data_IF_719695454505
#
_entry.id   IF_719695454505
#
_cell.length_a   1.000
_cell.length_b   1.000
_cell.length_c   1.000
_cell.angle_alpha   90.00
_cell.angle_beta   90.00
_cell.angle_gamma   90.00
#
_symmetry.space_group_name_H-M   'P 1'
#
loop_
_entity.id
_entity.type
_entity.pdbx_description
1 polymer ?
#
# COMPACT_ATOMS: atom_id res chain seq x y z
N UNK A 1 -22.70 -25.09 10.11
CA UNK A 1 -22.05 -23.80 9.46
C UNK A 1 -22.72 -22.59 9.56
N UNK A 2 -21.93 -21.65 10.07
CA UNK A 2 -22.72 -20.09 10.12
C UNK A 2 -22.37 -19.25 9.17
N UNK A 3 -23.39 -18.83 8.45
CA UNK A 3 -22.92 -17.41 7.56
C UNK A 3 -22.87 -16.30 8.65
N UNK A 4 -22.16 -15.50 8.03
CA UNK A 4 -22.12 -14.30 8.43
C UNK A 4 -22.68 -13.43 7.72
N UNK A 5 -23.12 -12.35 8.01
CA UNK A 5 -24.21 -11.61 7.30
C UNK A 5 -24.28 -10.19 7.82
N UNK A 6 -23.43 -9.58 8.77
CA UNK A 6 -23.45 -8.45 9.04
C UNK A 6 -21.73 -8.18 8.63
N UNK A 7 -21.24 -6.94 8.15
CA UNK A 7 -20.01 -6.43 8.32
C UNK A 7 -20.01 -5.49 9.37
N UNK A 8 -19.27 -5.59 10.16
CA UNK A 8 -18.95 -4.86 11.23
C UNK A 8 -17.59 -3.81 11.43
N UNK A 9 -16.73 -4.03 10.13
CA UNK A 9 -16.15 -2.37 10.32
C UNK A 9 -16.18 -1.55 9.61
N UNK A 10 -17.25 -1.37 8.61
CA UNK A 10 -17.85 -0.31 8.56
C UNK A 10 -18.69 0.60 8.86
N UNK A 11 -19.35 2.11 8.74
CA UNK A 11 -20.61 2.36 8.78
C UNK A 11 -21.52 1.97 7.90
N UNK A 12 -22.66 1.12 8.42
CA UNK A 12 -23.10 1.21 7.44
C UNK A 12 -24.03 1.97 6.40
N UNK A 13 -23.58 2.37 6.36
CA UNK A 13 -23.83 4.22 5.32
C UNK A 13 -22.80 4.24 3.83
N UNK A 14 -21.37 3.30 4.33
CA UNK A 14 -20.42 3.28 3.65
C UNK A 14 -21.05 2.97 1.94
N UNK A 15 -20.59 3.76 1.19
CA UNK A 15 -20.52 3.12 -0.54
C UNK A 15 -19.57 2.37 -1.24
N UNK A 16 -18.96 2.09 -0.19
CA UNK A 16 -17.87 0.56 -0.16
C UNK A 16 -18.10 -0.29 0.23
N UNK A 17 -19.26 -0.29 1.28
CA UNK A 17 -19.99 -2.07 1.82
C UNK A 17 -21.15 -2.01 0.60
N UNK A 18 -22.19 -0.98 0.97
CA UNK A 18 -22.80 -1.13 -0.19
C UNK A 18 -22.84 -1.52 -1.30
N UNK A 19 -21.57 -0.98 -2.30
CA UNK A 19 -20.65 -1.16 -3.51
C UNK A 19 -20.40 -2.98 -3.25
N UNK A 20 -19.80 -3.33 -2.68
CA UNK A 20 -18.98 -4.59 -2.00
C UNK A 20 -20.23 -5.44 -2.16
N UNK A 21 -21.65 -5.00 -1.37
CA UNK A 21 -22.52 -6.37 -1.44
C UNK A 21 -23.35 -6.70 -2.77
N UNK A 22 -22.96 -5.24 -3.95
CA UNK A 22 -23.77 -5.46 -5.26
C UNK A 22 -23.01 -6.21 -5.97
N UNK A 23 -21.74 -5.80 -6.27
CA UNK A 23 -20.53 -6.35 -6.91
C UNK A 23 -20.61 -7.89 -6.68
N UNK A 24 -20.96 -8.46 -5.10
CA UNK A 24 -20.97 -9.69 -4.66
C UNK A 24 -22.48 -10.70 -5.03
N UNK A 25 -23.06 -9.72 -5.84
CA UNK A 25 -24.55 -10.23 -5.94
C UNK A 25 -24.67 -10.10 -7.66
N UNK A 26 -23.40 -10.09 -7.88
CA UNK A 26 -23.55 -9.82 -9.84
C UNK A 26 -24.12 -8.43 -10.67
N UNK A 27 -24.55 -7.11 -9.11
CA UNK A 27 -24.95 -5.98 -9.67
C UNK A 27 -23.56 -5.25 -9.85
N UNK A 28 -23.85 -3.97 -10.84
CA UNK A 28 -23.45 -2.59 -11.12
C UNK A 28 -22.65 -1.73 -9.52
N UNK A 29 -21.66 -1.53 -9.63
CA UNK A 29 -21.27 -0.50 -8.26
C UNK A 29 -22.31 0.46 -8.64
N UNK A 30 -23.02 1.48 -7.31
CA UNK A 30 -23.68 2.57 -7.83
C UNK A 30 -22.38 3.99 -7.50
N UNK A 31 -21.70 4.41 -8.73
CA UNK A 31 -20.63 5.65 -8.69
C UNK A 31 -21.05 6.78 -8.58
N UNK A 32 -22.42 7.18 -8.53
CA UNK A 32 -23.05 8.48 -8.82
C UNK A 32 -23.29 9.28 -7.71
N UNK A 33 -23.08 8.58 -6.36
CA UNK A 33 -23.32 9.16 -5.20
C UNK A 33 -21.82 10.47 -4.86
N UNK A 34 -22.39 11.70 -4.91
CA UNK A 34 -21.51 12.78 -4.84
C UNK A 34 -21.02 12.80 -3.25
N UNK A 35 -20.32 12.96 -2.95
CA UNK A 35 -20.21 13.35 -1.08
C UNK A 35 -20.21 12.14 -0.10
N UNK A 36 -19.76 10.89 -1.11
CA UNK A 36 -19.57 9.52 -0.77
C UNK A 36 -17.73 9.28 -0.65
N UNK A 37 -18.06 7.92 -0.30
CA UNK A 37 -16.29 7.08 0.42
C UNK A 37 -15.86 6.29 -1.41
N UNK A 38 -16.77 6.02 -2.23
CA UNK A 38 -16.43 5.53 -2.76
C UNK A 38 -16.77 6.06 -4.52
N UNK A 39 -15.60 6.19 -5.81
CA UNK A 39 -15.69 7.05 -6.36
C UNK A 39 -15.26 6.23 -7.81
N UNK A 40 -15.44 6.65 -9.32
CA UNK A 40 -15.20 5.95 -10.02
C UNK A 40 -14.10 6.87 -11.12
N UNK A 41 -13.32 7.20 -11.65
CA UNK A 41 -12.37 7.56 -12.36
C UNK A 41 -12.33 6.57 -13.75
N UNK A 42 -13.28 7.07 -14.80
CA UNK A 42 -13.11 6.43 -15.86
C UNK A 42 -11.47 7.15 -17.27
N UNK A 43 -10.96 6.46 -17.45
CA UNK A 43 -9.51 6.92 -18.26
C UNK A 43 -9.89 5.84 -19.89
N UNK A 44 -9.54 6.64 -20.78
CA UNK A 44 -9.27 6.20 -21.61
C UNK A 44 -7.93 5.20 -22.59
N UNK A 45 -7.56 5.80 -21.53
CA UNK A 45 -5.44 4.77 -21.87
C UNK A 45 -5.12 4.47 -20.89
N UNK A 46 -3.85 3.82 -20.77
CA UNK A 46 -3.51 3.46 -19.76
C UNK A 46 -2.32 4.04 -18.98
N UNK A 47 -1.59 5.07 -20.11
CA UNK A 47 -1.30 6.33 -19.83
C UNK A 47 -2.24 7.43 -18.97
N UNK A 48 -2.95 7.84 -19.08
CA UNK A 48 -3.92 8.48 -18.40
C UNK A 48 -4.53 8.06 -17.32
N UNK A 49 -4.03 6.78 -17.29
CA UNK A 49 -4.47 6.10 -15.88
C UNK A 49 -3.67 6.16 -14.93
N UNK A 50 -2.47 6.00 -15.31
CA UNK A 50 -0.85 6.15 -14.42
C UNK A 50 -0.87 7.51 -14.38
N UNK A 51 -0.92 8.42 -15.16
CA UNK A 51 -0.80 9.99 -14.46
C UNK A 51 -1.76 10.05 -13.89
N UNK A 52 -3.23 9.57 -13.67
CA UNK A 52 -4.00 9.53 -12.49
C UNK A 52 -4.12 9.26 -11.43
N UNK A 53 -3.41 8.23 -10.91
CA UNK A 53 -2.83 7.39 -9.79
C UNK A 53 -1.71 7.76 -9.31
N UNK A 54 -1.05 8.99 -9.93
CA UNK A 54 0.22 9.61 -9.62
C UNK A 54 -0.26 10.90 -9.15
N UNK A 55 -1.15 11.75 -9.44
CA UNK A 55 -2.09 12.80 -9.60
C UNK A 55 -2.83 12.27 -8.17
N UNK A 56 -3.37 11.80 -8.29
CA UNK A 56 -4.15 11.27 -7.01
C UNK A 56 -3.42 10.70 -5.58
N UNK A 57 -2.25 10.47 -5.65
CA UNK A 57 -1.41 9.93 -4.79
C UNK A 57 -0.49 11.43 -4.08
N UNK A 58 -0.38 12.36 -5.39
CA UNK A 58 1.14 13.42 -4.85
C UNK A 58 0.09 14.15 -4.30
N UNK A 59 -0.90 15.20 -5.37
CA UNK A 59 -1.66 15.91 -5.50
C UNK A 59 -3.14 15.85 -4.40
N UNK A 60 -4.02 15.08 -5.32
CA UNK A 60 -5.34 15.46 -4.88
C UNK A 60 -5.74 14.93 -3.55
N UNK A 61 -5.30 13.56 -3.20
CA UNK A 61 -5.89 13.26 -1.56
C UNK A 61 -5.07 14.12 -0.86
N UNK A 62 -3.81 14.44 -0.47
CA UNK A 62 -3.18 15.07 -0.24
C UNK A 62 -3.60 16.38 0.38
N UNK A 63 -4.27 17.20 -0.70
CA UNK A 63 -5.00 17.92 -0.97
C UNK A 63 -6.43 17.83 -0.04
N UNK A 64 -7.35 16.83 -0.37
CA UNK A 64 -8.49 16.81 0.34
C UNK A 64 -8.21 16.48 1.51
N UNK A 65 -7.47 15.62 1.83
CA UNK A 65 -7.49 15.24 3.46
C UNK A 65 -6.13 15.64 4.10
N UNK A 66 -5.70 16.53 4.59
CA UNK A 66 -4.88 17.59 5.51
C UNK A 66 -4.02 16.24 5.90
N UNK A 67 -4.31 15.68 6.66
CA UNK A 67 -3.68 14.91 7.34
C UNK A 67 -2.97 13.00 6.70
N UNK A 68 -3.59 13.45 6.10
CA UNK A 68 -2.73 11.95 5.03
C UNK A 68 -1.66 12.12 4.15
N UNK A 69 -0.95 10.74 4.96
CA UNK A 69 0.65 10.86 4.42
C UNK A 69 0.53 9.74 2.97
N UNK A 70 0.97 10.40 2.20
CA UNK A 70 0.44 10.03 0.34
C UNK A 70 1.42 7.94 0.88
N UNK A 71 2.48 8.06 1.81
CA UNK A 71 3.30 6.75 1.08
C UNK A 71 2.52 5.66 2.89
N UNK A 72 2.23 6.43 3.65
CA UNK A 72 1.87 5.37 4.95
C UNK A 72 -0.01 5.21 4.35
N UNK A 73 -0.57 6.30 4.16
CA UNK A 73 -1.91 6.09 3.97
C UNK A 73 -3.02 6.04 2.51
N UNK A 74 -2.02 5.74 2.06
CA UNK A 74 -2.39 5.23 0.97
C UNK A 74 -2.10 3.47 0.47
N UNK A 75 -2.91 3.03 -0.16
CA UNK A 75 -2.35 1.76 -1.02
C UNK A 75 -3.45 1.68 -2.32
N UNK A 76 -2.49 1.22 -3.22
CA UNK A 76 -3.29 1.12 -4.60
C UNK A 76 -3.32 -0.89 -4.73
N UNK A 77 -4.21 -1.43 -5.62
CA UNK A 77 -4.57 -2.20 -5.85
C UNK A 77 -4.69 -2.59 -7.03
N UNK A 78 -4.28 -3.22 -8.09
CA UNK A 78 -4.09 -3.74 -9.47
C UNK A 78 -3.66 -5.10 -9.28
N UNK A 79 -5.26 -6.00 -10.23
CA UNK A 79 -5.44 -6.87 -10.66
C UNK A 79 -4.21 -7.64 -11.34
N UNK A 80 -3.08 -6.97 -11.81
CA UNK A 80 -2.48 -7.19 -13.23
C UNK A 80 -1.05 -7.39 -12.25
N UNK A 81 -0.13 -8.14 -12.38
CA UNK A 81 1.96 -7.84 -11.95
C UNK A 81 2.55 -7.68 -13.18
N UNK A 82 2.29 -7.43 -14.72
CA UNK A 82 3.12 -6.55 -15.86
C UNK A 82 2.50 -6.01 -16.43
N UNK A 83 3.10 -4.99 -17.32
CA UNK A 83 2.48 -3.81 -18.21
C UNK A 83 2.44 -2.89 -17.50
N UNK A 84 1.84 -1.90 -17.92
CA UNK A 84 2.13 -0.42 -17.43
C UNK A 84 1.25 0.00 -16.07
N UNK A 85 0.09 -1.05 -15.77
CA UNK A 85 -0.27 -0.51 -14.55
C UNK A 85 -0.25 -2.25 -13.42
N UNK A 86 0.61 -2.62 -14.26
CA UNK A 86 0.75 -3.85 -13.36
C UNK A 86 1.67 -3.36 -11.80
N UNK A 87 1.70 -4.44 -10.63
CA UNK A 87 2.13 -3.99 -9.42
C UNK A 87 3.65 -3.92 -9.50
N UNK A 88 4.50 -4.15 -10.42
CA UNK A 88 6.07 -4.03 -10.83
C UNK A 88 6.41 -2.40 -11.49
N UNK A 89 5.57 -2.07 -12.43
CA UNK A 89 5.87 -1.04 -12.68
C UNK A 89 5.15 0.11 -11.76
N UNK A 90 3.89 0.10 -11.18
CA UNK A 90 3.12 1.20 -10.51
C UNK A 90 4.36 0.96 -9.16
N UNK A 91 5.09 0.27 -8.88
CA UNK A 91 5.61 0.31 -7.29
C UNK A 91 7.35 1.05 -7.92
N UNK A 92 7.88 0.61 -8.86
CA UNK A 92 8.57 1.50 -9.34
C UNK A 92 8.31 3.49 -9.88
N UNK A 93 7.11 3.26 -10.34
CA UNK A 93 6.86 4.51 -11.08
C UNK A 93 6.16 5.43 -9.69
N UNK A 94 5.88 4.99 -8.42
CA UNK A 94 5.23 5.12 -6.90
C UNK A 94 6.62 5.69 -6.72
N UNK A 95 7.70 4.91 -6.42
CA UNK A 95 8.78 5.07 -5.38
C UNK A 95 9.48 6.07 -5.85
N UNK A 96 9.71 5.93 -7.48
CA UNK A 96 10.15 7.92 -8.27
C UNK A 96 9.79 8.92 -7.64
N UNK A 97 8.30 8.82 -7.17
CA UNK A 97 7.43 10.17 -7.15
C UNK A 97 7.67 10.23 -5.72
N UNK A 98 7.12 9.28 -4.79
CA UNK A 98 7.19 9.27 -3.73
C UNK A 98 8.49 9.70 -2.31
N UNK A 99 9.20 8.50 -2.86
CA UNK A 99 10.16 8.74 -2.12
C UNK A 99 12.07 8.44 -3.22
N UNK A 100 12.03 9.97 -4.06
CA UNK A 100 12.70 9.68 -4.90
C UNK A 100 14.69 9.25 -4.39
N UNK A 101 15.35 9.28 -5.77
CA UNK A 101 16.44 9.03 -5.46
C UNK A 101 17.35 9.91 -4.75
N UNK A 102 18.04 10.15 -3.63
CA UNK A 102 18.44 10.92 -2.60
C UNK A 102 20.01 10.64 -2.33
N UNK A 103 20.79 10.95 -2.59
CA UNK A 103 22.20 10.78 -2.19
C UNK A 103 22.37 10.42 -0.69
N UNK A 104 21.27 11.31 0.70
CA UNK A 104 21.34 10.77 1.66
C UNK A 104 20.48 9.37 2.28
N UNK A 105 20.17 8.57 1.45
CA UNK A 105 19.71 7.52 1.65
C UNK A 105 19.91 6.33 1.05
N UNK A 106 20.26 5.09 1.63
CA UNK A 106 20.81 3.86 0.44
C UNK A 106 19.78 3.32 -0.07
N UNK A 107 19.95 2.90 -1.06
CA UNK A 107 19.04 1.62 -1.68
C UNK A 107 20.00 0.37 -2.36
N UNK A 108 19.42 -0.78 -2.69
CA UNK A 108 20.04 -1.85 -2.88
C UNK A 108 19.15 -2.50 -4.08
N UNK A 109 19.72 -2.76 -4.95
CA UNK A 109 18.70 -3.40 -5.76
C UNK A 109 18.91 -4.94 -5.87
N UNK A 110 17.57 -6.17 -5.89
CA UNK A 110 17.69 -7.04 -6.04
C UNK A 110 16.67 -7.46 -6.84
N UNK A 111 17.49 -8.37 -8.01
CA UNK A 111 16.80 -8.61 -8.99
C UNK A 111 16.42 -7.43 -9.95
N UNK A 112 15.01 -7.79 -10.06
CA UNK A 112 14.41 -6.18 -10.83
C UNK A 112 13.96 -5.19 -10.06
N UNK A 113 14.43 -5.50 -8.78
CA UNK A 113 13.37 -4.59 -7.63
C UNK A 113 14.52 -3.56 -6.73
N UNK A 114 14.22 -2.01 -6.67
CA UNK A 114 15.34 -1.26 -5.73
C UNK A 114 14.29 -1.31 -5.07
N UNK A 115 15.39 -1.51 -3.42
CA UNK A 115 15.06 -1.18 -2.71
C UNK A 115 15.68 -0.16 -2.30
N UNK A 116 14.55 1.13 -1.42
CA UNK A 116 15.54 2.37 -0.76
C UNK A 116 15.15 2.56 0.47
N UNK A 117 16.05 2.71 1.81
CA UNK A 117 15.46 3.78 2.64
C UNK A 117 14.32 4.50 3.05
N UNK A 118 13.53 4.73 3.70
CA UNK A 118 12.16 5.21 3.70
C UNK A 118 10.82 4.45 3.12
N UNK A 119 11.03 3.32 1.94
CA UNK A 119 10.13 2.63 1.30
C UNK A 119 9.16 2.39 2.19
N UNK A 120 7.99 2.14 1.66
CA UNK A 120 6.70 1.01 2.09
C UNK A 120 7.06 -0.33 1.84
N UNK A 121 7.18 -1.36 2.76
CA UNK A 121 7.18 -2.34 1.97
C UNK A 121 6.26 -3.60 2.96
N UNK A 122 6.06 -4.68 1.86
CA UNK A 122 5.04 -5.75 2.42
C UNK A 122 5.49 -6.99 3.01
N UNK A 123 5.64 -7.81 3.44
CA UNK A 123 5.81 -9.24 4.23
C UNK A 123 4.52 -9.66 2.84
N UNK A 124 5.83 -10.62 2.10
CA UNK A 124 5.18 -11.25 0.97
C UNK A 124 4.75 -12.62 1.17
N UNK A 125 5.10 -13.46 2.56
CA UNK A 125 5.07 -14.83 3.02
C UNK A 125 5.57 -14.96 4.51
N UNK A 126 4.96 -15.81 5.41
CA UNK A 126 4.91 -16.09 6.54
C UNK A 126 6.52 -15.92 6.79
N UNK A 127 7.26 -15.63 7.81
CA UNK A 127 8.57 -16.30 8.55
C UNK A 127 8.42 -16.49 9.74
N UNK A 128 8.17 -17.32 10.18
CA UNK A 128 7.83 -17.48 11.65
C UNK A 128 9.24 -16.83 12.36
N UNK A 129 10.48 -16.84 11.92
CA UNK A 129 11.83 -17.50 12.46
C UNK A 129 12.21 -16.14 12.52
N UNK A 130 11.75 -15.20 11.91
CA UNK A 130 12.21 -13.45 11.87
C UNK A 130 12.09 -13.18 13.43
N UNK A 131 13.26 -12.52 13.74
CA UNK A 131 13.54 -12.06 14.90
C UNK A 131 12.78 -10.45 14.69
N UNK A 132 12.04 -10.18 15.85
CA UNK A 132 12.23 -8.62 16.03
C UNK A 132 12.22 -7.88 17.41
N UNK A 133 12.20 -7.11 17.48
CA UNK A 133 12.22 -5.83 18.79
C UNK A 133 11.54 -4.80 18.61
N UNK A 134 10.85 -4.35 19.88
CA UNK A 134 9.77 -3.55 19.90
C UNK A 134 10.60 -2.17 20.16
N UNK A 135 10.64 -1.17 19.61
CA UNK A 135 11.23 0.34 19.67
C UNK A 135 11.15 0.77 21.02
N UNK A 136 9.50 0.56 21.26
CA UNK A 136 9.20 1.37 23.02
C UNK A 136 9.86 0.61 23.99
N UNK A 137 8.93 -0.61 24.46
CA UNK A 137 9.54 -1.21 25.52
C UNK A 137 10.68 -2.52 25.57
N UNK A 138 10.93 -2.23 24.25
CA UNK A 138 12.39 -3.22 24.07
C UNK A 138 12.25 -4.90 24.25
N UNK A 139 11.11 -5.28 24.09
CA UNK A 139 10.60 -6.42 24.40
C UNK A 139 11.11 -7.46 23.00
N UNK A 140 11.12 -8.53 22.55
CA UNK A 140 11.52 -9.28 21.64
C UNK A 140 11.11 -10.57 21.15
N UNK A 141 10.65 -10.51 19.92
CA UNK A 141 10.04 -11.72 19.59
C UNK A 141 10.24 -12.54 18.39
N UNK A 142 9.56 -13.37 17.75
CA UNK A 142 9.45 -13.97 16.49
C UNK A 142 8.31 -14.01 15.76
N UNK A 143 8.61 -14.07 14.17
CA UNK A 143 7.25 -14.05 13.51
C UNK A 143 6.94 -12.74 12.60
N UNK A 144 7.26 -12.74 11.30
CA UNK A 144 6.45 -11.68 10.38
C UNK A 144 5.40 -12.39 9.59
N UNK A 145 4.94 -11.70 9.55
CA UNK A 145 3.03 -12.90 8.69
C UNK A 145 2.92 -12.12 7.08
N UNK A 146 2.76 -13.14 6.08
CA UNK A 146 1.80 -12.31 4.91
C UNK A 146 0.80 -11.20 4.99
N UNK A 147 1.35 -10.10 4.52
CA UNK A 147 0.53 -8.52 4.83
C UNK A 147 0.84 -7.76 6.44
N UNK A 148 1.96 -8.00 6.61
CA UNK A 148 2.55 -7.25 7.57
C UNK A 148 3.26 -6.14 7.16
N UNK A 149 3.14 -4.95 6.94
CA UNK A 149 3.69 -3.82 6.26
C UNK A 149 4.05 -3.04 7.39
N UNK A 150 5.61 -2.05 6.77
CA UNK A 150 6.96 -2.00 7.49
C UNK A 150 7.51 -0.72 6.25
N UNK A 151 7.96 -0.01 6.72
CA UNK A 151 9.32 0.64 6.46
C UNK A 151 10.44 0.48 6.36
N UNK A 152 11.34 0.31 5.48
CA UNK A 152 12.74 0.21 5.35
C UNK A 152 13.11 1.27 6.03
N UNK A 153 13.86 1.43 6.96
CA UNK A 153 14.37 2.42 8.18
C UNK A 153 15.95 2.11 7.92
N UNK A 154 16.71 1.20 7.24
CA UNK A 154 18.09 1.26 6.79
C UNK A 154 18.53 0.18 6.07
N UNK A 155 19.44 0.64 4.91
CA UNK A 155 20.13 -0.64 4.12
C UNK A 155 21.38 -0.73 4.73
N UNK A 156 22.03 -1.85 5.03
CA UNK A 156 23.46 -2.05 5.25
C UNK A 156 23.74 -3.09 3.93
N UNK A 157 24.65 -2.16 2.70
CA UNK A 157 25.40 -3.01 1.85
C UNK A 157 26.34 -3.69 2.29
N UNK A 158 27.15 -3.50 2.94
CA UNK A 158 28.14 -4.53 3.45
C UNK A 158 28.12 -5.90 4.06
N UNK A 159 27.01 -6.11 4.85
CA UNK A 159 26.04 -7.07 5.43
C UNK A 159 25.65 -7.65 4.60
N UNK A 160 24.18 -6.75 3.36
CA UNK A 160 23.56 -7.01 3.18
C UNK A 160 22.01 -7.46 3.51
N UNK A 161 21.89 -6.52 4.44
CA UNK A 161 20.97 -6.47 5.68
C UNK A 161 20.33 -5.17 5.28
N UNK A 162 18.66 -5.31 6.22
CA UNK A 162 18.38 -4.37 5.82
C UNK A 162 17.07 -4.33 6.98
N UNK A 163 16.93 -2.71 7.90
CA UNK A 163 15.97 -2.90 8.97
C UNK A 163 14.65 -2.54 8.65
N UNK A 164 13.46 -3.32 8.50
CA UNK A 164 12.02 -2.93 8.49
C UNK A 164 11.42 -2.55 9.56
N UNK A 165 10.88 -1.42 10.26
CA UNK A 165 9.76 -0.99 11.21
C UNK A 165 8.53 -1.76 10.37
N UNK A 166 7.61 -2.39 11.60
CA UNK A 166 6.33 -2.69 11.27
C UNK A 166 5.57 -2.29 12.42
N UNK A 167 4.55 -2.00 11.96
CA UNK A 167 3.17 -1.17 12.70
C UNK A 167 4.15 -0.07 13.78
N UNK A 168 5.28 0.99 13.22
CA UNK A 168 5.81 2.07 14.32
C UNK A 168 6.42 1.52 15.43
N UNK A 169 6.32 0.03 15.64
CA UNK A 169 6.83 -0.04 16.98
C UNK A 169 7.80 -1.62 16.84
N UNK A 170 7.62 -2.45 16.10
CA UNK A 170 8.27 -3.76 15.72
C UNK A 170 9.26 -3.60 14.45
#
# INVERSE_FOLDING_TARGET
>A
CTRLTEIFRQAGESMIVVNAHRINKGEYPDCNAKDKDFFLLRRSTEKEMLATIKELCLIRLPEYYKELSPTSDIQILTPVRKGLLGSINLNKELQEVLNPPNKSLEEKTFGERTFREGDKVMQIKNNYQMKWKNLEDFTEGEGVFNGDVGFIQTIDREFNEMTVVYDETK
#
